data_IF_019200432328
#
_entry.id   IF_019200432328
#
_cell.length_a   1.000
_cell.length_b   1.000
_cell.length_c   1.000
_cell.angle_alpha   90.00
_cell.angle_beta   90.00
_cell.angle_gamma   90.00
#
_symmetry.space_group_name_H-M   'P 1'
#
loop_
_entity.id
_entity.type
_entity.pdbx_description
1 polymer ?
#
# COMPACT_ATOMS: atom_id res chain seq x y z
N UNK A 1 -15.66 5.39 6.66
CA UNK A 1 -14.65 4.83 7.28
C UNK A 1 -13.43 4.89 7.33
N UNK A 2 -12.68 5.13 7.72
CA UNK A 2 -10.85 5.34 7.49
C UNK A 2 -10.01 4.31 8.45
N UNK A 3 -8.89 3.61 8.22
CA UNK A 3 -8.35 2.79 8.68
C UNK A 3 -6.99 3.18 8.34
N UNK A 4 -6.02 2.90 9.36
CA UNK A 4 -4.64 2.99 9.53
C UNK A 4 -4.13 2.05 9.70
N UNK A 5 -2.66 1.83 9.01
CA UNK A 5 -1.93 0.97 8.43
C UNK A 5 -2.06 -0.56 9.69
N UNK A 6 -2.02 -0.30 11.03
CA UNK A 6 -2.38 -1.21 11.88
C UNK A 6 -3.82 -1.85 12.00
N UNK A 7 -4.88 -1.12 11.31
CA UNK A 7 -6.49 -1.72 11.34
C UNK A 7 -5.89 -2.36 9.83
N UNK A 8 -5.09 -1.80 8.79
CA UNK A 8 -5.26 -2.70 7.76
C UNK A 8 -4.69 -4.06 7.81
N UNK A 9 -3.42 -3.99 8.48
CA UNK A 9 -2.51 -5.27 9.23
C UNK A 9 -3.18 -6.17 9.56
N UNK A 10 -4.49 -5.97 10.61
CA UNK A 10 -5.35 -7.20 11.31
C UNK A 10 -6.47 -7.58 10.13
N UNK A 11 -6.92 -6.77 9.10
CA UNK A 11 -7.46 -7.32 8.08
C UNK A 11 -6.88 -8.31 6.65
N UNK A 12 -5.71 -7.69 6.46
CA UNK A 12 -4.97 -8.39 5.39
C UNK A 12 -3.34 -9.18 5.92
N UNK A 13 -3.38 -10.13 5.41
CA UNK A 13 -2.25 -11.03 5.43
C UNK A 13 -0.84 -10.79 5.11
N UNK A 14 -1.04 -9.78 4.75
CA UNK A 14 0.01 -9.54 3.65
C UNK A 14 1.39 -8.40 4.93
N UNK A 15 2.51 -8.69 4.30
CA UNK A 15 3.30 -8.02 4.99
C UNK A 15 4.75 -7.57 4.22
N UNK A 16 5.78 -6.61 4.62
CA UNK A 16 6.28 -6.24 3.73
C UNK A 16 7.05 -7.31 3.24
N UNK A 17 7.67 -7.30 1.59
CA UNK A 17 6.99 -5.96 0.93
C UNK A 17 6.27 -5.92 0.13
N UNK A 18 5.08 -6.91 0.07
CA UNK A 18 4.06 -7.05 -0.44
C UNK A 18 2.97 -6.85 0.17
N UNK A 19 2.83 -5.92 1.23
CA UNK A 19 1.93 -5.13 1.72
C UNK A 19 2.06 -3.82 0.78
N UNK A 20 0.70 -3.16 0.49
CA UNK A 20 1.25 -1.91 -0.65
C UNK A 20 0.44 -1.14 -0.64
N UNK A 21 -0.60 -0.93 0.70
CA UNK A 21 -1.49 0.14 1.12
C UNK A 21 -1.11 0.70 2.44
N UNK A 22 -0.79 1.77 2.33
CA UNK A 22 0.05 2.65 3.78
C UNK A 22 -1.59 2.73 4.66
N UNK A 23 -2.89 3.72 3.82
CA UNK A 23 -3.69 3.80 4.86
C UNK A 23 -4.97 3.45 3.54
N UNK A 24 -6.03 3.52 4.54
CA UNK A 24 -7.18 3.62 3.62
C UNK A 24 -8.01 4.85 4.27
N UNK A 25 -8.39 5.90 3.69
CA UNK A 25 -9.30 7.26 3.37
C UNK A 25 -10.62 6.80 3.39
N UNK A 26 -11.39 6.25 2.73
CA UNK A 26 -12.75 5.92 2.76
C UNK A 26 -12.75 4.45 2.33
N UNK A 27 -13.69 3.51 3.26
CA UNK A 27 -14.40 2.28 3.03
C UNK A 27 -16.14 2.50 3.75
N UNK A 28 -16.25 1.31 2.38
CA UNK A 28 -17.66 1.23 2.44
C UNK A 28 -17.58 -0.28 2.49
N UNK A 29 -17.87 -0.86 3.06
CA UNK A 29 -18.08 -2.40 3.02
C UNK A 29 -19.17 -3.04 2.33
N UNK A 30 -18.44 -3.74 1.38
CA UNK A 30 -19.34 -4.58 0.06
C UNK A 30 -19.57 -3.70 -1.38
N UNK A 31 -18.76 -2.26 -1.36
CA UNK A 31 -19.16 -1.66 -2.18
C UNK A 31 -17.52 -1.37 -3.32
N UNK A 32 -17.08 -0.20 -2.07
CA UNK A 32 -15.83 0.19 -2.18
C UNK A 32 -14.69 0.79 -1.23
N UNK A 33 -13.13 0.94 -2.06
CA UNK A 33 -12.53 1.26 -0.79
C UNK A 33 -11.52 2.12 -1.36
N UNK A 34 -11.20 3.43 -1.12
CA UNK A 34 -9.94 4.51 -1.48
C UNK A 34 -9.01 3.81 -0.71
N UNK A 35 -7.64 3.82 -0.98
CA UNK A 35 -6.48 3.01 -0.02
C UNK A 35 -4.92 4.63 -0.94
N UNK A 36 -4.58 4.44 -0.04
CA UNK A 36 -3.07 5.39 -0.30
C UNK A 36 -1.86 4.36 -0.16
N UNK A 37 -1.10 4.49 -1.30
CA UNK A 37 0.22 3.84 -1.17
C UNK A 37 1.31 5.38 -1.61
N UNK A 38 2.20 5.76 -0.61
CA UNK A 38 3.07 6.70 -0.22
C UNK A 38 4.75 5.88 -1.29
N UNK A 39 4.41 6.13 -2.31
CA UNK A 39 5.50 5.57 -3.20
C UNK A 39 6.64 6.23 -3.05
N UNK A 40 7.98 5.91 -3.00
CA UNK A 40 9.17 6.29 -2.70
C UNK A 40 10.56 5.69 -3.06
N UNK A 41 11.83 6.41 -3.33
CA UNK A 41 12.93 5.46 -4.14
C UNK A 41 13.46 4.38 -3.28
N UNK A 42 12.48 4.66 -1.70
CA UNK A 42 12.79 3.51 -1.15
C UNK A 42 11.83 2.10 -0.72
N UNK A 43 11.34 1.81 -2.12
CA UNK A 43 10.47 0.54 -2.57
C UNK A 43 11.37 -0.27 -2.99
N UNK A 44 11.33 -1.55 -2.33
CA UNK A 44 12.31 -2.67 -3.25
C UNK A 44 11.90 -2.78 -4.21
N UNK A 45 10.96 -2.54 -5.07
CA UNK A 45 10.71 -3.07 -6.55
C UNK A 45 11.38 -2.13 -7.26
N UNK A 46 11.71 -0.83 -7.19
CA UNK A 46 12.52 0.25 -7.95
C UNK A 46 14.35 -0.53 -8.01
N UNK A 47 14.51 -1.78 -7.39
CA UNK A 47 15.97 -2.21 -8.05
C UNK A 47 15.76 -2.82 -9.21
N UNK A 48 14.37 -3.34 -9.90
CA UNK A 48 14.13 -3.70 -11.28
C UNK A 48 13.18 -3.15 -12.19
N UNK A 49 12.69 -2.26 -11.65
CA UNK A 49 11.37 -1.42 -12.05
C UNK A 49 11.55 0.15 -12.15
N UNK A 50 12.46 1.01 -12.59
CA UNK A 50 13.86 -0.16 -13.36
C UNK A 50 14.93 0.58 -12.77
N UNK A 51 16.02 -0.28 -13.01
CA UNK A 51 17.52 0.02 -12.00
C UNK A 51 17.63 1.90 -12.52
N UNK A 52 18.44 2.87 -11.65
CA UNK A 52 18.99 4.30 -12.14
C UNK A 52 17.11 4.79 -12.45
N UNK A 53 15.82 4.24 -12.48
CA UNK A 53 14.94 4.81 -13.23
C UNK A 53 13.55 4.12 -12.64
N UNK A 54 13.48 4.91 -11.22
CA UNK A 54 12.37 4.11 -10.64
C UNK A 54 10.91 5.10 -10.86
N UNK A 55 9.87 3.96 -11.50
CA UNK A 55 8.71 4.79 -11.78
C UNK A 55 7.99 3.23 -11.54
N UNK A 56 6.86 3.28 -11.33
CA UNK A 56 5.60 2.77 -11.00
C UNK A 56 4.61 2.39 -11.57
#
# INVERSE_FOLDING_TARGET
>A
MELNIEEIMEILPHRYPMLLVDKITELVPMDYAVGVKSVTINEPFFQGHFPGHPIM
#
